data_IF_115000029634
#
_entry.id   IF_115000029634
#
_cell.length_a   1.000
_cell.length_b   1.000
_cell.length_c   1.000
_cell.angle_alpha   90.00
_cell.angle_beta   90.00
_cell.angle_gamma   90.00
#
_symmetry.space_group_name_H-M   'P 1'
#
loop_
_entity.id
_entity.type
_entity.pdbx_description
1 polymer ?
#
# COMPACT_ATOMS: atom_id res chain seq x y z
N UNK A 1 -4.74 13.89 -14.22
CA UNK A 1 -4.42 14.41 -12.61
C UNK A 1 -4.32 12.99 -11.68
N UNK A 2 -3.04 13.40 -11.15
CA UNK A 2 -2.49 12.49 -10.04
C UNK A 2 -3.44 12.15 -9.13
N UNK A 3 -4.05 11.34 -9.04
CA UNK A 3 -4.65 10.73 -7.57
C UNK A 3 -3.50 9.59 -6.35
N UNK A 4 -2.44 8.81 -6.97
CA UNK A 4 -1.86 8.70 -6.05
C UNK A 4 -0.52 9.48 -5.30
N UNK A 5 -0.47 9.47 -3.74
CA UNK A 5 0.21 10.04 -2.81
C UNK A 5 1.05 9.08 -2.14
N UNK A 6 2.16 9.18 -2.28
CA UNK A 6 3.64 8.53 -1.51
C UNK A 6 4.09 8.99 -0.39
N UNK A 7 4.22 8.66 1.26
CA UNK A 7 5.18 8.92 1.89
C UNK A 7 5.59 8.37 2.91
N UNK A 8 6.57 8.37 3.91
CA UNK A 8 7.76 7.61 4.70
C UNK A 8 7.92 8.60 6.04
N UNK A 9 8.24 7.77 7.30
CA UNK A 9 8.70 8.37 7.95
C UNK A 9 9.89 7.85 8.33
N UNK A 10 11.16 8.08 8.17
CA UNK A 10 12.64 7.98 8.50
C UNK A 10 12.95 8.28 9.59
N UNK A 11 13.83 7.47 11.12
CA UNK A 11 14.09 7.96 12.16
C UNK A 11 15.35 8.50 12.25
N UNK A 12 15.27 9.92 12.49
CA UNK A 12 16.11 10.82 12.79
C UNK A 12 17.52 10.75 13.56
N UNK A 13 17.08 9.23 14.77
CA UNK A 13 18.38 9.25 15.43
C UNK A 13 18.41 7.21 15.78
N UNK A 14 19.29 7.16 16.25
CA UNK A 14 19.72 5.54 17.02
C UNK A 14 18.41 4.89 17.44
N UNK A 15 18.13 5.71 18.74
CA UNK A 15 17.14 5.73 19.64
C UNK A 15 16.14 5.43 18.93
N UNK A 16 15.69 6.20 17.55
CA UNK A 16 14.33 6.19 17.05
C UNK A 16 14.58 4.65 15.84
N UNK A 17 15.57 4.31 15.82
CA UNK A 17 15.47 2.76 14.90
C UNK A 17 15.24 1.68 15.63
N UNK A 18 15.75 1.88 16.90
CA UNK A 18 14.91 1.01 17.61
C UNK A 18 13.52 1.08 18.52
N UNK A 19 13.40 1.84 18.43
CA UNK A 19 12.01 2.48 19.46
C UNK A 19 10.89 2.71 18.09
N UNK A 20 10.95 2.97 17.20
CA UNK A 20 9.99 3.60 16.09
C UNK A 20 10.43 2.78 14.90
N UNK A 21 11.56 2.70 14.36
CA UNK A 21 11.97 2.25 13.46
C UNK A 21 11.25 3.02 11.81
N UNK A 22 11.20 2.40 10.58
CA UNK A 22 10.60 3.43 9.67
C UNK A 22 9.38 2.96 9.09
N UNK A 23 8.75 3.71 8.47
CA UNK A 23 7.35 3.94 7.91
C UNK A 23 7.56 4.12 6.10
N UNK A 24 7.03 3.45 5.67
CA UNK A 24 6.79 3.81 3.99
C UNK A 24 5.32 3.47 3.97
N UNK A 25 4.88 4.73 3.20
CA UNK A 25 3.58 4.46 3.00
C UNK A 25 2.90 4.76 1.38
N UNK A 26 2.00 4.32 0.61
CA UNK A 26 1.17 4.68 -0.83
C UNK A 26 -0.52 4.58 -0.47
N UNK A 27 -0.66 5.44 -1.33
CA UNK A 27 -2.33 5.48 -1.12
C UNK A 27 -2.64 5.49 -2.72
N UNK A 28 -3.56 5.20 -3.53
CA UNK A 28 -4.10 5.10 -4.56
C UNK A 28 -5.38 5.85 -4.51
N UNK A 29 -5.91 7.18 -4.74
CA UNK A 29 -7.25 7.84 -4.33
C UNK A 29 -8.53 7.27 -5.64
N UNK A 30 -9.14 6.77 -5.23
CA UNK A 30 -10.65 5.80 -5.54
C UNK A 30 -11.33 7.03 -6.18
N UNK A 31 -11.65 7.18 -7.80
CA UNK A 31 -13.28 8.01 -8.11
C UNK A 31 -12.68 9.10 -8.78
N UNK A 32 -13.14 8.67 -9.81
CA UNK A 32 -12.81 9.58 -11.33
C UNK A 32 -13.54 10.84 -11.07
N UNK A 33 -13.08 11.79 -9.73
CA UNK A 33 -13.90 13.12 -9.31
C UNK A 33 -12.79 13.53 -8.57
N UNK A 34 -13.09 14.97 -8.00
CA UNK A 34 -11.95 15.89 -7.95
C UNK A 34 -11.17 15.58 -6.29
N UNK A 35 -11.96 14.33 -5.65
CA UNK A 35 -11.39 14.10 -5.01
C UNK A 35 -10.56 12.71 -4.10
N UNK A 36 -10.01 12.11 -5.20
CA UNK A 36 -9.24 10.58 -4.86
C UNK A 36 -7.77 11.28 -4.16
N UNK A 37 -7.38 12.27 -4.97
CA UNK A 37 -6.09 13.16 -4.62
C UNK A 37 -5.98 13.54 -2.92
N UNK A 38 -7.23 14.27 -2.65
CA UNK A 38 -7.47 14.20 -1.74
C UNK A 38 -7.45 13.61 -0.33
N UNK A 39 -8.31 11.96 -0.62
CA UNK A 39 -8.11 11.19 0.14
C UNK A 39 -6.58 9.99 0.36
N UNK A 40 -6.45 10.14 -0.82
CA UNK A 40 -4.96 9.67 -0.64
C UNK A 40 -3.95 10.50 0.48
N UNK A 41 -3.77 11.36 -0.11
CA UNK A 41 -3.32 12.59 0.52
C UNK A 41 -3.21 12.65 1.97
N UNK A 42 -4.82 12.53 2.29
CA UNK A 42 -5.03 12.71 3.51
C UNK A 42 -4.64 10.88 4.72
N UNK A 43 -5.11 10.22 3.65
CA UNK A 43 -4.86 8.47 4.41
C UNK A 43 -3.07 8.71 4.68
N UNK A 44 -2.25 9.03 3.95
CA UNK A 44 -0.81 9.15 4.15
C UNK A 44 -0.46 9.97 5.03
N UNK A 45 -0.55 11.12 5.19
CA UNK A 45 -0.36 12.21 5.97
C UNK A 45 -0.89 12.17 7.33
N UNK A 46 -2.17 11.19 7.25
CA UNK A 46 -2.84 10.84 8.72
C UNK A 46 -1.82 9.71 9.48
N UNK A 47 -1.53 8.99 8.84
CA UNK A 47 -0.61 7.61 8.88
C UNK A 47 0.79 8.06 9.43
N UNK A 48 1.30 9.02 8.76
CA UNK A 48 3.08 9.68 9.18
C UNK A 48 2.58 10.09 10.12
N UNK A 49 1.40 11.11 10.63
CA UNK A 49 1.48 11.86 11.79
C UNK A 49 1.69 10.79 13.06
N UNK A 50 0.44 9.81 12.60
CA UNK A 50 0.47 8.60 13.98
C UNK A 50 1.39 7.92 14.20
N UNK A 51 1.81 7.66 13.06
CA UNK A 51 3.29 6.90 13.58
C UNK A 51 4.40 7.70 13.98
N UNK A 52 4.65 8.78 13.61
CA UNK A 52 5.51 9.86 14.37
C UNK A 52 4.82 9.89 15.82
N UNK A 53 4.52 9.97 16.38
CA UNK A 53 3.80 10.27 17.75
C UNK A 53 3.58 8.62 18.99
N UNK A 54 4.11 7.67 17.99
CA UNK A 54 3.92 6.06 19.03
C UNK A 54 4.20 6.03 20.46
N UNK A 55 4.26 5.82 20.88
CA UNK A 55 4.96 5.36 22.44
C UNK A 55 5.64 4.54 22.05
N UNK A 56 6.98 4.20 23.46
CA UNK A 56 7.68 3.21 22.79
C UNK A 56 7.97 1.68 23.11
N UNK A 57 7.98 1.15 22.37
CA UNK A 57 7.53 -0.53 22.42
C UNK A 57 6.55 -1.32 21.99
N UNK A 58 5.22 -0.50 21.60
CA UNK A 58 4.19 -0.37 20.41
C UNK A 58 5.16 -1.68 19.46
N UNK A 59 3.81 -2.56 19.12
CA UNK A 59 4.30 -3.33 18.09
C UNK A 59 3.77 -3.25 17.04
N UNK A 60 4.69 -2.94 15.49
CA UNK A 60 3.90 -2.68 14.17
C UNK A 60 2.43 -3.36 13.96
N UNK A 61 2.74 -4.66 14.59
CA UNK A 61 1.46 -5.58 13.62
C UNK A 61 0.20 -5.37 14.51
N UNK A 62 0.47 -4.66 15.52
CA UNK A 62 -0.58 -3.84 16.67
C UNK A 62 -1.17 -2.50 16.04
N UNK A 63 0.31 -1.99 15.82
CA UNK A 63 -0.02 -0.31 15.48
C UNK A 63 -0.57 -0.07 14.31
N UNK A 64 -0.52 -0.79 12.86
CA UNK A 64 -0.48 -0.63 11.35
C UNK A 64 -2.41 -0.65 11.42
N UNK A 65 -2.92 -1.54 11.57
CA UNK A 65 -4.25 -1.56 11.48
C UNK A 65 -4.83 -0.59 12.27
N UNK A 66 -4.10 -0.12 13.52
CA UNK A 66 -4.87 1.37 13.90
C UNK A 66 -4.96 2.51 13.21
N UNK A 67 -3.20 2.85 12.50
CA UNK A 67 -3.37 3.86 11.85
C UNK A 67 -3.89 3.72 10.81
N UNK A 68 -4.49 2.77 9.93
CA UNK A 68 -5.37 2.22 9.01
C UNK A 68 -6.40 2.76 9.41
N UNK A 69 -7.39 2.64 10.29
CA UNK A 69 -8.49 2.82 11.07
C UNK A 69 -8.42 4.60 11.02
N UNK A 70 -7.38 5.33 12.02
CA UNK A 70 -7.29 6.55 12.44
C UNK A 70 -7.44 7.42 10.59
N UNK A 71 -6.37 6.72 9.49
CA UNK A 71 -6.90 7.45 8.36
C UNK A 71 -8.11 7.22 7.29
N UNK A 72 -8.68 5.93 7.81
CA UNK A 72 -10.37 5.89 7.32
C UNK A 72 -11.20 6.44 8.13
N UNK A 73 -11.23 7.00 9.41
CA UNK A 73 -12.36 8.36 10.09
C UNK A 73 -11.76 9.53 9.54
N UNK A 74 -10.37 9.67 9.38
CA UNK A 74 -10.05 11.05 8.84
C UNK A 74 -10.69 11.39 7.37
N UNK A 75 -10.65 10.22 6.45
CA UNK A 75 -11.40 10.46 5.14
C UNK A 75 -12.62 10.64 5.26
N UNK A 76 -13.27 9.69 5.90
CA UNK A 76 -15.27 9.76 6.61
C UNK A 76 -15.36 11.01 6.77
N UNK A 77 -14.66 11.55 7.87
CA UNK A 77 -15.37 12.80 8.34
C UNK A 77 -14.96 13.96 7.57
N UNK A 78 -14.26 13.56 6.64
CA UNK A 78 -13.91 14.64 5.56
C UNK A 78 -14.79 15.00 4.67
N UNK A 79 -14.85 13.52 4.34
CA UNK A 79 -15.99 13.09 2.81
C UNK A 79 -17.76 14.01 3.33
N UNK A 80 -18.18 14.13 4.82
CA UNK A 80 -19.34 14.24 5.49
C UNK A 80 -19.05 15.53 5.67
N UNK A 81 -18.04 16.17 5.67
CA UNK A 81 -17.77 17.86 6.01
C UNK A 81 -18.04 18.45 4.86
N UNK A 82 -17.98 18.00 3.77
CA UNK A 82 -18.22 18.72 2.30
C UNK A 82 -19.46 19.15 2.09
N UNK A 83 -20.07 20.08 1.10
CA UNK A 83 -21.02 19.94 0.79
C UNK A 83 -21.56 19.23 -0.26
N UNK A 84 -22.77 18.28 -0.19
CA UNK A 84 -23.12 18.02 -0.91
C UNK A 84 -23.89 18.76 -2.94
N UNK A 85 -23.45 18.71 -3.08
CA UNK A 85 -23.18 18.79 -4.78
C UNK A 85 -24.84 18.33 -5.29
N UNK A 86 -25.57 18.37 -4.98
CA UNK A 86 -27.15 17.61 -5.91
C UNK A 86 -27.16 17.64 -7.02
N UNK A 87 -26.37 18.13 -7.50
CA UNK A 87 -26.22 17.62 -9.33
C UNK A 87 -25.54 16.73 -9.55
N UNK A 88 -25.15 15.52 -9.06
CA UNK A 88 -24.60 14.22 -9.53
C UNK A 88 -25.21 13.39 -10.47
N UNK A 89 -25.82 14.09 -11.71
CA UNK A 89 -26.55 13.04 -12.80
C UNK A 89 -25.34 12.63 -13.36
N UNK A 90 -24.10 12.82 -13.12
CA UNK A 90 -23.24 11.75 -13.96
C UNK A 90 -22.70 10.38 -13.57
N UNK A 91 -23.18 9.39 -13.67
CA UNK A 91 -22.59 7.95 -13.63
C UNK A 91 -21.71 8.05 -15.40
N UNK A 92 -20.27 7.78 -14.91
CA UNK A 92 -19.51 7.37 -15.50
C UNK A 92 -19.45 6.03 -15.66
N UNK A 93 -19.46 5.59 -16.69
CA UNK A 93 -20.17 3.76 -17.34
C UNK A 93 -18.71 3.03 -16.86
N UNK A 94 -17.83 3.59 -16.16
CA UNK A 94 -16.38 3.49 -15.96
C UNK A 94 -16.09 2.88 -14.26
N UNK A 95 -16.63 4.19 -13.70
CA UNK A 95 -16.59 4.41 -12.06
C UNK A 95 -16.89 3.45 -11.44
N UNK A 96 -15.95 3.06 -10.40
CA UNK A 96 -16.02 2.40 -9.12
C UNK A 96 -17.28 2.75 -8.06
N UNK A 97 -18.42 1.56 -8.05
CA UNK A 97 -19.68 1.88 -7.32
C UNK A 97 -18.61 1.80 -6.18
N UNK A 98 -18.52 2.79 -5.42
CA UNK A 98 -18.67 2.55 -3.71
C UNK A 98 -20.01 2.29 -2.90
N UNK A 99 -19.46 1.21 -2.18
CA UNK A 99 -20.47 0.96 -1.05
C UNK A 99 -20.93 2.90 -0.04
N UNK A 100 -22.03 3.10 0.28
CA UNK A 100 -22.50 4.11 0.84
C UNK A 100 -22.19 5.44 0.36
N UNK A 101 -22.32 5.36 -0.85
CA UNK A 101 -22.26 6.67 -1.36
C UNK A 101 -21.25 7.77 -0.63
N UNK A 102 -19.99 7.47 -0.24
CA UNK A 102 -18.74 8.37 -0.15
C UNK A 102 -18.03 8.93 -1.48
N UNK A 103 -18.02 10.10 -1.92
CA UNK A 103 -17.33 10.87 -2.62
C UNK A 103 -15.68 10.92 -2.57
N UNK A 104 -15.15 10.02 -1.59
CA UNK A 104 -14.18 10.05 -1.24
C UNK A 104 -13.50 9.27 -1.05
N UNK A 105 -12.24 8.42 -1.74
CA UNK A 105 -12.08 6.93 -1.07
C UNK A 105 -10.96 7.01 -1.70
N UNK A 106 -9.94 5.69 -0.63
CA UNK A 106 -8.24 5.43 -1.49
C UNK A 106 -8.18 3.71 -0.71
N UNK A 107 -7.27 3.30 -1.84
CA UNK A 107 -6.44 2.28 -1.23
C UNK A 107 -5.72 2.73 -0.10
N UNK A 108 -4.81 2.31 0.33
CA UNK A 108 -3.65 2.22 1.23
C UNK A 108 -2.70 0.99 1.75
N UNK A 109 -1.88 1.01 1.25
CA UNK A 109 -0.62 0.01 1.56
C UNK A 109 0.82 0.51 2.65
N UNK A 110 1.18 0.49 3.72
CA UNK A 110 2.26 0.35 4.45
C UNK A 110 3.25 -0.60 4.98
N UNK A 111 4.21 -0.07 5.26
CA UNK A 111 5.29 -1.06 5.16
C UNK A 111 6.16 -0.54 6.21
N UNK A 112 5.93 -0.90 7.56
CA UNK A 112 7.32 -0.78 8.76
C UNK A 112 7.74 -2.02 8.95
N UNK A 113 9.41 -0.81 8.90
CA UNK A 113 10.22 -2.06 9.36
C UNK A 113 11.20 -1.71 10.66
N UNK A 114 11.50 -2.75 11.67
CA UNK A 114 12.14 -1.96 12.23
C UNK A 114 13.07 -4.03 12.89
N UNK A 115 14.48 -3.74 13.19
CA UNK A 115 15.03 -5.39 13.42
C UNK A 115 15.36 -5.73 12.17
N UNK A 116 14.69 -6.62 12.60
CA UNK A 116 14.82 -8.08 11.54
C UNK A 116 13.31 -8.01 11.11
N UNK A 117 12.53 -7.71 10.98
CA UNK A 117 10.84 -7.51 10.80
C UNK A 117 10.53 -6.69 9.76
N UNK A 118 9.73 -6.85 8.87
CA UNK A 118 8.56 -5.93 8.26
C UNK A 118 7.06 -6.09 8.15
N UNK A 119 6.74 -5.20 8.62
CA UNK A 119 5.32 -5.43 8.80
C UNK A 119 4.79 -5.01 7.96
N UNK A 120 3.65 -5.32 6.89
CA UNK A 120 3.01 -4.58 5.92
C UNK A 120 1.62 -4.52 6.25
N UNK A 121 0.73 -3.49 6.00
CA UNK A 121 -0.71 -3.51 6.32
C UNK A 121 -1.68 -3.19 5.09
N UNK A 122 -2.36 -3.01 4.36
CA UNK A 122 -3.32 -2.54 3.47
C UNK A 122 -4.50 -2.68 3.16
N UNK A 123 -5.17 -2.05 2.96
CA UNK A 123 -6.91 -1.90 2.44
C UNK A 123 -6.61 -1.45 0.57
N UNK A 124 -7.37 -2.45 -0.24
CA UNK A 124 -7.54 -2.07 -1.41
C UNK A 124 -6.48 -3.16 -2.31
N UNK A 125 -5.60 -2.26 -3.74
CA UNK A 125 -5.27 -2.88 -4.67
C UNK A 125 -4.34 -2.68 -5.09
N UNK A 126 -3.25 -1.60 -4.39
CA UNK A 126 -1.93 -1.13 -4.04
C UNK A 126 -1.25 -2.09 -3.41
N UNK A 127 -0.23 -2.92 -4.11
CA UNK A 127 0.58 -4.00 -3.58
C UNK A 127 1.90 -3.45 -2.88
N UNK A 128 2.05 -4.71 -1.82
CA UNK A 128 3.55 -4.50 -1.40
C UNK A 128 4.08 -5.95 -1.63
N UNK A 129 5.66 -5.87 -2.41
CA UNK A 129 6.36 -7.03 -2.94
C UNK A 129 7.90 -7.07 -2.33
N UNK A 130 8.20 -8.35 -1.84
CA UNK A 130 9.47 -9.11 -1.60
C UNK A 130 10.14 -9.15 -2.47
N UNK A 131 11.47 -8.57 -2.95
CA UNK A 131 12.19 -9.36 -3.79
C UNK A 131 13.57 -10.02 -3.26
N UNK A 132 14.13 -10.51 -3.32
CA UNK A 132 14.95 -11.95 -2.50
C UNK A 132 15.44 -12.63 -3.84
N UNK A 133 16.65 -12.75 -3.62
CA UNK A 133 17.50 -13.70 -4.30
C UNK A 133 16.94 -13.88 -6.12
N UNK A 134 16.59 -12.71 -6.50
CA UNK A 134 15.84 -12.88 -7.59
C UNK A 134 14.32 -13.06 -8.08
N UNK A 135 13.64 -13.57 -6.56
CA UNK A 135 12.52 -13.68 -6.93
C UNK A 135 11.91 -12.93 -6.73
N UNK A 136 10.47 -12.33 -6.94
CA UNK A 136 9.14 -11.64 -6.58
C UNK A 136 8.11 -12.18 -5.49
N UNK A 137 8.00 -11.93 -4.81
CA UNK A 137 6.90 -12.33 -3.83
C UNK A 137 5.69 -11.09 -3.71
N UNK A 138 4.46 -11.21 -3.97
CA UNK A 138 3.60 -10.32 -3.31
C UNK A 138 3.56 -10.74 -1.94
N UNK A 139 3.28 -9.46 -1.04
CA UNK A 139 2.82 -9.49 0.10
C UNK A 139 1.42 -9.12 0.69
N UNK A 140 0.71 -9.11 -0.56
CA UNK A 140 -0.56 -8.22 -0.02
C UNK A 140 -1.31 -8.98 -1.17
N UNK A 141 -2.99 -9.04 -0.76
CA UNK A 141 -3.56 -9.49 -2.08
C UNK A 141 -4.53 -8.45 -2.26
N UNK A 142 -5.47 -8.16 -3.78
CA UNK A 142 -5.76 -6.89 -3.74
C UNK A 142 -7.35 -7.11 -3.21
N UNK A 143 -7.77 -6.49 -2.61
CA UNK A 143 -9.14 -6.06 -2.28
C UNK A 143 -10.82 -5.78 -3.57
N UNK A 144 -9.99 -6.83 -4.82
CA UNK A 144 -11.18 -6.82 -5.74
C UNK A 144 -12.02 -8.06 -5.77
N UNK A 145 -13.34 -7.40 -6.61
CA UNK A 145 -14.03 -8.22 -6.71
C UNK A 145 -13.60 -10.02 -7.30
N UNK A 146 -12.99 -9.48 -8.34
CA UNK A 146 -11.69 -10.60 -9.01
C UNK A 146 -11.31 -11.73 -8.42
N UNK A 147 -10.39 -10.98 -7.53
CA UNK A 147 -9.24 -11.49 -6.55
C UNK A 147 -10.12 -12.33 -5.84
N UNK A 148 -11.35 -11.86 -4.86
CA UNK A 148 -12.31 -12.75 -3.75
C UNK A 148 -12.53 -13.98 -4.61
N UNK A 149 -12.87 -13.96 -6.31
CA UNK A 149 -13.96 -14.87 -6.97
C UNK A 149 -12.34 -15.83 -7.00
N UNK A 150 -11.77 -15.51 -7.79
CA UNK A 150 -10.00 -16.46 -7.58
C UNK A 150 -9.60 -16.98 -6.37
N UNK A 151 -9.85 -16.53 -5.17
CA UNK A 151 -9.78 -17.22 -4.10
C UNK A 151 -10.84 -18.10 -3.42
N UNK A 152 -12.02 -17.87 -3.99
CA UNK A 152 -13.22 -18.92 -3.64
C UNK A 152 -13.23 -19.96 -5.13
N UNK A 153 -12.16 -19.79 -5.58
CA UNK A 153 -12.10 -21.12 -6.65
C UNK A 153 -13.39 -20.63 -7.71
N UNK A 154 -13.88 -19.68 -8.08
CA UNK A 154 -15.63 -19.49 -8.43
C UNK A 154 -14.54 -19.19 -9.68
N UNK A 155 -13.66 -18.65 -10.31
CA UNK A 155 -12.57 -17.96 -11.51
C UNK A 155 -11.44 -18.68 -11.31
N UNK A 156 -10.58 -19.09 -12.47
CA UNK A 156 -9.31 -18.87 -12.71
C UNK A 156 -8.80 -17.77 -12.96
N UNK A 157 -7.40 -17.71 -12.45
CA UNK A 157 -6.13 -16.27 -12.67
C UNK A 157 -6.77 -15.94 -13.63
N UNK A 158 -6.61 -16.33 -14.89
CA UNK A 158 -6.48 -16.01 -16.23
C UNK A 158 -7.86 -15.65 -16.90
N UNK A 159 -8.77 -15.99 -16.22
CA UNK A 159 -10.28 -15.49 -16.56
C UNK A 159 -10.33 -13.94 -15.68
N UNK A 160 -9.43 -14.28 -14.39
CA UNK A 160 -9.27 -13.08 -13.83
C UNK A 160 -9.05 -11.74 -14.60
N UNK A 161 -7.49 -12.10 -14.76
CA UNK A 161 -6.58 -11.45 -15.79
C UNK A 161 -7.76 -10.02 -16.66
N UNK A 162 -8.05 -11.03 -17.66
CA UNK A 162 -9.17 -10.40 -19.05
C UNK A 162 -10.21 -9.97 -18.49
N UNK A 163 -11.18 -9.79 -17.21
CA UNK A 163 -12.24 -9.52 -16.59
C UNK A 163 -12.51 -7.97 -16.67
N UNK A 164 -13.49 -8.00 -17.10
CA UNK A 164 -13.91 -6.08 -17.31
C UNK A 164 -14.07 -5.44 -15.85
N UNK A 165 -13.99 -6.13 -14.61
CA UNK A 165 -14.18 -5.74 -13.57
C UNK A 165 -13.59 -5.96 -12.43
N UNK A 166 -12.18 -5.72 -13.30
CA UNK A 166 -10.67 -6.27 -12.51
C UNK A 166 -10.31 -5.10 -11.10
N UNK A 167 -10.96 -3.56 -11.74
CA UNK A 167 -10.48 -2.52 -11.04
C UNK A 167 -11.67 -2.37 -9.99
N UNK A 168 -12.64 -3.24 -9.26
CA UNK A 168 -13.86 -2.86 -8.69
C UNK A 168 -13.57 -3.51 -7.62
N UNK A 169 -13.18 -2.74 -6.79
CA UNK A 169 -12.54 -2.66 -4.84
C UNK A 169 -13.55 -3.05 -4.59
N UNK A 170 -13.29 -4.35 -3.55
CA UNK A 170 -14.34 -4.58 -2.50
C UNK A 170 -14.18 -4.14 -0.72
N UNK A 171 -13.01 -3.52 -0.90
CA UNK A 171 -12.43 -2.70 0.23
C UNK A 171 -11.67 -1.16 -0.16
N UNK A 172 -12.09 -0.40 0.54
CA UNK A 172 -11.28 1.03 0.49
C UNK A 172 -11.54 1.96 1.69
N UNK A 173 -10.25 2.39 1.95
CA UNK A 173 -10.85 3.98 3.09
C UNK A 173 -11.64 4.62 2.46
N UNK A 174 -12.77 5.36 3.48
CA UNK A 174 -13.85 6.36 3.52
C UNK A 174 -14.74 5.26 2.98
N UNK A 175 -14.84 4.42 2.26
CA UNK A 175 -16.44 3.70 2.37
C UNK A 175 -17.42 3.59 3.41
N UNK A 176 -16.47 3.37 4.17
CA UNK A 176 -17.24 2.25 5.71
C UNK A 176 -16.64 3.23 6.83
N UNK A 177 -17.27 3.26 7.88
CA UNK A 177 -16.78 3.48 9.19
C UNK A 177 -15.84 2.59 9.84
N UNK A 178 -15.83 1.43 9.59
CA UNK A 178 -14.95 0.58 9.53
C UNK A 178 -14.25 -0.04 8.67
N UNK A 179 -12.85 -0.28 8.24
CA UNK A 179 -12.58 -1.16 7.46
C UNK A 179 -11.09 -1.88 8.09
N UNK A 180 -11.39 -3.38 7.31
CA UNK A 180 -11.07 -4.01 8.06
C UNK A 180 -9.41 -4.13 7.06
N UNK A 181 -8.37 -3.81 7.52
CA UNK A 181 -6.92 -4.53 6.99
C UNK A 181 -6.20 -5.46 6.58
N UNK A 182 -5.70 -6.07 6.05
CA UNK A 182 -5.10 -7.00 5.95
C UNK A 182 -3.39 -7.01 6.82
N UNK A 183 -3.16 -8.03 7.54
CA UNK A 183 -1.70 -7.36 7.81
C UNK A 183 -0.99 -8.74 7.89
N UNK A 184 0.27 -8.29 7.66
CA UNK A 184 1.41 -9.71 7.40
C UNK A 184 2.45 -8.98 8.21
N UNK A 185 3.32 -10.31 8.83
CA UNK A 185 4.49 -9.71 9.18
C UNK A 185 5.84 -10.72 8.76
N UNK A 186 6.53 -10.27 7.52
CA UNK A 186 7.50 -11.12 7.18
C UNK A 186 8.89 -10.92 7.80
N UNK A 187 9.60 -11.89 7.94
CA UNK A 187 11.56 -11.69 8.18
C UNK A 187 12.49 -11.29 7.21
N UNK A 188 12.96 -10.13 7.67
CA UNK A 188 13.74 -9.28 6.30
C UNK A 188 15.48 -9.47 6.63
N UNK A 189 16.18 -9.26 5.69
CA UNK A 189 17.50 -9.58 5.76
C UNK A 189 17.96 -8.94 4.63
N UNK A 190 19.57 -8.59 4.93
CA UNK A 190 20.24 -7.63 3.91
C UNK A 190 20.13 -8.06 2.27
N UNK A 191 20.12 -7.46 1.82
CA UNK A 191 19.93 -7.32 0.37
C UNK A 191 18.25 -7.42 -0.11
N UNK A 192 16.95 -7.89 0.90
CA UNK A 192 15.95 -7.78 -0.34
C UNK A 192 15.76 -6.00 -0.23
N UNK A 193 14.67 -5.72 -1.72
CA UNK A 193 13.94 -5.15 -1.66
C UNK A 193 12.34 -5.00 -2.08
N UNK A 194 12.14 -3.94 -0.74
CA UNK A 194 10.77 -4.30 -0.92
C UNK A 194 10.02 -3.09 -1.91
N UNK A 195 8.90 -3.05 -2.77
CA UNK A 195 8.64 -2.18 -3.71
C UNK A 195 6.82 -2.08 -3.04
N UNK A 196 6.69 -0.71 -3.03
CA UNK A 196 5.36 -0.68 -2.90
C UNK A 196 5.27 0.16 -4.62
N UNK A 197 3.94 -0.25 -4.71
CA UNK A 197 2.78 0.18 -5.93
C UNK A 197 1.61 0.57 -6.06
N UNK A 198 1.11 1.48 -7.09
CA UNK A 198 -0.22 1.57 -7.35
C UNK A 198 -0.65 0.30 -8.27
N UNK A 199 -1.88 0.49 -8.34
CA UNK A 199 -2.47 -0.36 -9.50
C UNK A 199 -2.08 -0.14 -11.12
N UNK A 200 -1.59 0.82 -11.22
CA UNK A 200 -1.52 1.60 -12.18
C UNK A 200 0.43 0.88 -12.69
N UNK A 201 1.02 0.32 -11.77
CA UNK A 201 1.87 -0.43 -12.08
C UNK A 201 1.83 -1.95 -12.41
N UNK A 202 1.35 -2.81 -11.60
CA UNK A 202 1.07 -3.90 -11.70
C UNK A 202 -0.48 -4.20 -12.37
N UNK A 203 -1.09 -3.14 -12.45
CA UNK A 203 -2.27 -3.76 -13.66
C UNK A 203 -1.94 -3.98 -14.92
N UNK A 204 -0.51 -3.28 -15.37
CA UNK A 204 -0.05 -3.18 -16.78
C UNK A 204 1.34 -4.05 -17.00
N UNK A 205 1.98 -4.09 -15.97
CA UNK A 205 3.46 -4.82 -15.91
C UNK A 205 3.32 -6.13 -15.56
N UNK A 206 3.83 -7.01 -16.03
CA UNK A 206 3.74 -8.51 -15.35
C UNK A 206 4.72 -8.48 -14.12
N UNK A 207 4.89 -9.45 -13.08
CA UNK A 207 5.10 -9.95 -11.97
C UNK A 207 6.34 -10.32 -12.44
N UNK A 208 6.50 -10.91 -13.54
CA UNK A 208 7.75 -11.69 -14.04
C UNK A 208 8.61 -10.02 -14.66
N UNK A 209 7.68 -9.21 -15.22
CA UNK A 209 9.20 -8.03 -15.87
C UNK A 209 9.42 -7.19 -14.52
N UNK A 210 8.44 -7.06 -13.62
CA UNK A 210 8.61 -6.34 -12.37
C UNK A 210 10.17 -6.84 -11.87
N UNK A 211 9.76 -8.46 -11.91
CA UNK A 211 10.99 -8.87 -10.93
C UNK A 211 12.21 -9.12 -11.73
N UNK A 212 12.07 -9.14 -13.34
CA UNK A 212 13.44 -8.51 -13.87
C UNK A 212 13.86 -7.64 -13.71
N UNK A 213 13.44 -6.22 -14.16
CA UNK A 213 14.01 -5.12 -13.64
C UNK A 213 14.33 -4.69 -12.29
N UNK A 214 13.43 -5.28 -11.11
CA UNK A 214 14.25 -5.09 -9.87
C UNK A 214 15.31 -5.42 -9.94
N UNK A 215 15.86 -7.15 -10.13
CA UNK A 215 16.42 -7.94 -9.94
C UNK A 215 18.08 -7.09 -11.28
N UNK A 216 17.95 -6.94 -12.20
CA UNK A 216 18.72 -6.26 -12.91
C UNK A 216 19.53 -4.88 -12.72
N UNK A 217 18.46 -3.96 -12.35
CA UNK A 217 18.61 -2.35 -12.19
C UNK A 217 19.34 -2.48 -10.60
N UNK A 218 20.71 -2.45 -9.90
CA UNK A 218 21.17 -2.15 -8.74
C UNK A 218 20.60 -0.94 -8.21
N UNK A 219 21.09 0.02 -9.03
CA UNK A 219 20.04 1.37 -8.29
C UNK A 219 18.57 1.18 -8.50
N UNK A 220 18.66 1.93 -7.07
CA UNK A 220 17.43 1.75 -7.06
C UNK A 220 16.01 3.32 -7.41
N UNK A 221 17.00 4.38 -7.63
CA UNK A 221 16.32 5.30 -8.68
C UNK A 221 15.94 5.05 -9.92
N UNK A 222 17.32 4.67 -10.55
CA UNK A 222 17.10 3.74 -12.16
C UNK A 222 15.95 2.34 -11.75
N UNK A 223 15.99 1.98 -11.11
CA UNK A 223 14.93 0.99 -11.49
C UNK A 223 13.50 1.35 -10.90
N UNK A 224 13.03 2.28 -10.17
CA UNK A 224 11.58 3.02 -10.14
C UNK A 224 12.20 3.71 -11.87
N UNK A 225 12.50 4.46 -12.31
CA UNK A 225 11.97 4.85 -13.44
C UNK A 225 12.33 3.81 -14.67
N UNK A 226 12.42 2.58 -14.20
CA UNK A 226 12.26 1.73 -15.34
C UNK A 226 11.32 1.00 -15.29
N UNK A 227 10.58 0.92 -13.96
CA UNK A 227 9.40 0.57 -13.37
C UNK A 227 8.08 1.60 -14.25
N UNK A 228 8.14 2.52 -13.65
CA UNK A 228 7.56 3.67 -14.35
C UNK A 228 7.51 3.75 -15.92
N UNK A 229 8.73 3.73 -16.60
CA UNK A 229 8.64 3.61 -18.01
C UNK A 229 7.99 2.47 -18.76
N UNK A 230 8.23 0.90 -17.91
CA UNK A 230 7.53 -0.12 -18.39
C UNK A 230 5.93 0.01 -18.50
N UNK A 231 5.29 0.47 -17.45
CA UNK A 231 3.64 0.70 -17.35
C UNK A 231 3.21 1.58 -18.61
N UNK A 232 4.39 3.18 -18.60
CA UNK A 232 3.86 4.25 -19.30
C UNK A 232 4.16 3.63 -21.13
N UNK A 233 5.01 2.54 -20.96
CA UNK A 233 5.04 1.92 -22.39
C UNK A 233 4.02 0.85 -22.61
N UNK A 234 3.20 -0.03 -21.58
CA UNK A 234 2.19 -1.01 -21.60
C UNK A 234 1.23 0.38 -22.09
N UNK A 235 1.45 1.53 -21.98
CA UNK A 235 -0.41 2.09 -22.22
C UNK A 235 -0.62 3.40 -21.43
N UNK A 236 -0.07 3.61 -20.30
CA UNK A 236 0.05 4.85 -19.47
C UNK A 236 -1.38 5.25 -19.20
N UNK A 237 -2.74 4.18 -18.43
CA UNK A 237 -3.72 4.62 -18.77
C UNK A 237 -4.21 4.96 -17.16
N UNK A 238 -3.15 4.82 -16.30
CA UNK A 238 -3.23 5.07 -14.96
C UNK A 238 -2.35 5.89 -14.14
N UNK A 239 -1.96 6.47 -13.17
CA UNK A 239 -1.62 7.05 -12.28
C UNK A 239 -0.22 6.29 -11.89
N UNK A 240 1.32 5.75 -11.93
CA UNK A 240 1.79 5.11 -11.91
C UNK A 240 2.46 5.32 -10.36
N UNK A 241 2.65 4.90 -9.37
CA UNK A 241 3.56 5.41 -7.88
C UNK A 241 4.25 3.93 -7.69
N UNK A 242 5.33 4.03 -7.71
CA UNK A 242 6.78 2.88 -6.84
C UNK A 242 7.34 3.55 -5.91
N UNK A 243 7.55 2.73 -4.95
CA UNK A 243 8.70 3.15 -3.69
C UNK A 243 9.20 1.94 -3.39
N UNK A 244 10.58 1.88 -3.49
CA UNK A 244 11.93 1.33 -3.69
C UNK A 244 12.29 1.09 -2.20
N UNK A 245 12.38 0.40 -1.96
CA UNK A 245 13.63 0.47 -0.05
C UNK A 245 14.35 -1.03 -0.45
N UNK A 246 15.73 -0.66 -0.06
CA UNK A 246 16.40 -1.88 -0.19
C UNK A 246 16.75 -2.25 1.53
N UNK A 247 16.81 -2.82 2.03
CA UNK A 247 17.42 -3.50 3.18
C UNK A 247 18.87 -3.85 2.84
N UNK A 248 19.82 -2.76 4.12
CA UNK A 248 21.02 -3.18 3.58
C UNK A 248 21.69 -3.65 5.29
N UNK A 249 21.32 -3.62 5.83
CA UNK A 249 21.31 -4.14 7.09
C UNK A 249 20.13 -4.58 8.22
N UNK A 250 20.20 -5.08 9.31
CA UNK A 250 19.48 -5.49 9.89
C UNK A 250 19.96 -5.97 11.13
N UNK A 251 19.18 -5.52 12.35
CA UNK A 251 19.55 -6.09 14.16
C UNK A 251 18.70 -7.42 14.22
N UNK A 252 19.34 -8.27 14.17
CA UNK A 252 18.58 -9.80 14.71
C UNK A 252 18.39 -9.41 16.35
N UNK A 253 17.10 -9.53 16.58
CA UNK A 253 16.58 -9.59 18.03
C UNK A 253 15.89 -10.29 18.62
N UNK A 254 16.52 -11.49 19.79
CA UNK A 254 15.45 -12.49 19.76
C UNK A 254 14.72 -11.92 21.21
N UNK A 255 13.77 -12.83 21.58
CA UNK A 255 12.67 -12.70 23.03
C UNK A 255 13.18 -13.29 24.22
N UNK A 256 13.34 -12.74 24.96
CA UNK A 256 13.60 -13.54 26.21
C UNK A 256 12.52 -13.08 27.11
N UNK A 257 11.85 -13.99 27.97
CA UNK A 257 10.61 -13.89 28.88
C UNK A 257 9.44 -12.40 27.93
N UNK A 258 9.77 -11.78 26.80
CA UNK A 258 9.15 -10.69 26.32
C UNK A 258 9.54 -9.53 26.23
N UNK A 259 11.41 -9.50 27.17
CA UNK A 259 12.32 -8.68 26.48
C UNK A 259 12.63 -8.80 25.50
N UNK A 260 12.90 -8.05 24.30
CA UNK A 260 13.56 -7.73 23.46
C UNK A 260 15.32 -8.02 22.99
N UNK A 261 15.97 -8.78 23.25
CA UNK A 261 17.47 -8.36 23.09
C UNK A 261 18.16 -8.76 22.08
N UNK A 262 19.58 -8.45 22.09
CA UNK A 262 19.88 -8.63 20.66
C UNK A 262 21.13 -9.78 20.23
N UNK A 263 20.65 -9.97 19.06
CA UNK A 263 21.52 -11.47 19.00
C UNK A 263 23.01 -11.02 18.46
N UNK A 264 24.10 -11.46 18.70
CA UNK A 264 25.25 -11.05 18.39
C UNK A 264 25.55 -12.19 17.09
#
# INVERSE_FOLDING_TARGET
HNEDFLGHVLPSSPAQVQSQGWLFALADGVGGQERGEVASRLAVETVQAGFRKIPKGIMHVSLLPRLVQEANHAIVDQGHAAPHRSDARYSDPGGAILPGGSQMASTLVLCALRFDSAVVSHVGDSRCYLARNGNLTALTHDHTMVDEQVRLGLISKTEAASGANRHILTRALGSELFVAADTITVNIMPGDVLLLCSDGLHGYVSDASIQQIVASTPDLDQAAAALVAAANAAGGYDNVSVQLVRVRSVERMGLYRGRPYRLL
#
